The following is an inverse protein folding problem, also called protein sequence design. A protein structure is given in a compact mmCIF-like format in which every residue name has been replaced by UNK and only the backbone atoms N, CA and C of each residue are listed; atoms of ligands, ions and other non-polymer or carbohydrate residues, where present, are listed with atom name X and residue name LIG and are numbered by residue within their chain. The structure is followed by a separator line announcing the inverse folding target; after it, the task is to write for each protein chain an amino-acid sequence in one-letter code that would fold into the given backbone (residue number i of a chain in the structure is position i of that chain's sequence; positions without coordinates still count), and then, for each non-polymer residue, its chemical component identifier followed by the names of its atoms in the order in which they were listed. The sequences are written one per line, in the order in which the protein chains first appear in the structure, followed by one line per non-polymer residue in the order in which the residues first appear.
data_IF_354568573859
#
_entry.id   IF_354568573859
#
_cell.length_a   1.000
_cell.length_b   1.000
_cell.length_c   1.000
_cell.angle_alpha   90.00
_cell.angle_beta   90.00
_cell.angle_gamma   90.00
#
_symmetry.space_group_name_H-M   'P 1'
#
loop_
_entity.id
_entity.type
_entity.pdbx_description
1 polymer ?
#
# COMPACT_ATOMS: atom_id res chain seq x y z
N UNK A 1 29.62 -15.37 -2.36
CA UNK A 1 29.15 -14.58 -2.27
C UNK A 1 29.09 -13.19 -2.17
N UNK A 2 28.81 -12.53 -3.40
CA UNK A 2 29.12 -11.16 -3.30
C UNK A 2 28.01 -10.34 -2.45
N UNK A 3 27.07 -10.53 -1.79
CA UNK A 3 26.37 -10.01 -1.05
C UNK A 3 25.76 -10.53 0.18
N UNK A 4 25.04 -9.89 1.08
CA UNK A 4 24.23 -10.85 2.29
C UNK A 4 22.62 -11.24 1.75
N UNK A 5 22.49 -9.92 1.02
CA UNK A 5 21.05 -9.58 0.51
C UNK A 5 21.00 -9.40 -0.72
N UNK A 6 20.52 -10.05 -1.86
CA UNK A 6 19.93 -9.30 -3.33
C UNK A 6 18.73 -8.94 -3.01
N UNK A 7 17.74 -8.03 -3.36
CA UNK A 7 16.66 -7.13 -3.60
C UNK A 7 16.18 -7.10 -5.09
N UNK A 8 15.48 -8.03 -5.28
CA UNK A 8 14.56 -7.19 -6.81
C UNK A 8 13.99 -6.28 -6.81
N UNK A 9 13.87 -4.98 -7.26
CA UNK A 9 12.44 -4.09 -7.01
C UNK A 9 12.89 -3.15 -6.25
N UNK A 10 13.13 -1.56 -7.09
CA UNK A 10 13.85 -0.48 -6.15
C UNK A 10 12.61 0.50 -5.65
N UNK A 11 11.37 -0.40 -5.61
CA UNK A 11 10.08 0.45 -4.86
C UNK A 11 9.86 0.80 -3.79
N UNK A 12 8.99 0.47 -2.89
CA UNK A 12 8.82 0.96 -1.77
C UNK A 12 9.36 -0.15 -0.35
N UNK A 13 8.75 -1.24 -1.08
CA UNK A 13 9.21 -2.37 0.04
C UNK A 13 10.81 -2.74 -0.33
N UNK A 14 11.32 -2.80 -1.45
CA UNK A 14 12.99 -3.05 -1.72
C UNK A 14 13.53 -2.18 -1.16
N UNK A 15 13.64 -0.84 -1.38
CA UNK A 15 14.05 0.43 -0.48
C UNK A 15 14.38 0.60 0.85
N UNK A 16 13.17 -0.09 1.74
CA UNK A 16 13.06 -0.53 2.99
C UNK A 16 13.66 -1.64 3.12
N UNK A 17 13.45 -2.29 2.63
CA UNK A 17 14.30 -3.23 3.02
C UNK A 17 16.20 -3.26 2.84
N UNK A 18 15.99 -2.98 1.91
CA UNK A 18 17.68 -2.72 1.90
C UNK A 18 18.31 -1.46 2.77
N UNK A 19 17.89 -0.49 2.94
CA UNK A 19 17.77 0.43 4.29
C UNK A 19 17.88 -0.05 5.52
N UNK A 20 16.87 -1.05 5.96
CA UNK A 20 17.22 -1.37 7.18
C UNK A 20 18.22 -2.74 7.44
N UNK A 21 18.38 -3.93 6.27
CA UNK A 21 19.76 -4.28 5.76
C UNK A 21 21.25 -3.66 5.63
N UNK A 22 21.11 -2.60 5.33
CA UNK A 22 22.67 -1.82 5.48
C UNK A 22 22.69 -1.09 6.49
N UNK A 23 21.68 -0.20 7.50
CA UNK A 23 22.10 -0.10 8.35
C UNK A 23 22.32 -0.97 9.31
N UNK A 24 22.36 -1.88 9.16
CA UNK A 24 22.34 -3.73 9.82
C UNK A 24 24.07 -3.98 9.61
N UNK A 25 24.45 -3.21 9.12
CA UNK A 25 25.81 -3.77 8.22
C UNK A 25 25.84 -4.55 7.25
N UNK A 26 24.77 -4.97 6.63
CA UNK A 26 24.99 -6.23 5.81
C UNK A 26 25.60 -5.43 4.51
N UNK A 27 25.78 -6.64 3.50
CA UNK A 27 25.82 -5.87 2.02
C UNK A 27 24.98 -6.16 1.32
N UNK A 28 24.39 -5.35 0.32
CA UNK A 28 22.56 -5.78 -0.27
C UNK A 28 22.75 -4.86 -1.62
N UNK A 29 22.68 -6.00 -2.93
CA UNK A 29 22.40 -5.63 -3.91
C UNK A 29 20.73 -5.04 -4.35
N UNK A 30 20.38 -4.04 -4.24
CA UNK A 30 19.23 -3.50 -4.70
C UNK A 30 19.48 -3.06 -5.86
N UNK A 31 18.53 -3.89 -6.52
CA UNK A 31 18.46 -3.93 -8.21
C UNK A 31 17.07 -3.58 -8.97
N UNK A 32 17.40 -3.00 -10.04
CA UNK A 32 16.29 -2.00 -10.61
C UNK A 32 16.25 -2.45 -12.05
N UNK A 33 15.32 -2.45 -12.65
CA UNK A 33 15.03 -2.77 -14.09
C UNK A 33 15.33 -1.52 -14.94
N UNK A 34 14.06 -0.14 -14.25
CA UNK A 34 15.19 1.13 -14.56
C UNK A 34 16.20 1.71 -14.76
N UNK A 35 16.60 2.29 -16.12
CA UNK A 35 17.50 3.01 -15.94
C UNK A 35 17.84 4.29 -14.75
N UNK A 36 16.42 5.06 -14.93
CA UNK A 36 15.96 6.37 -14.73
C UNK A 36 15.61 6.32 -13.20
N UNK A 37 17.10 7.20 -12.63
CA UNK A 37 16.57 7.62 -11.14
C UNK A 37 15.41 7.86 -10.68
N UNK A 38 14.65 8.60 -11.60
CA UNK A 38 13.14 9.26 -11.29
C UNK A 38 12.31 8.66 -11.73
N UNK A 39 12.44 7.38 -11.94
CA UNK A 39 11.38 6.12 -12.82
C UNK A 39 10.46 6.11 -10.96
N UNK A 40 9.14 6.18 -11.34
CA UNK A 40 7.96 5.87 -10.18
C UNK A 40 6.77 5.07 -10.85
N UNK A 41 6.34 4.55 -9.71
CA UNK A 41 4.65 3.62 -10.23
C UNK A 41 3.55 4.74 -9.98
N UNK A 42 3.20 4.56 -11.40
CA UNK A 42 1.91 5.74 -11.86
C UNK A 42 0.93 5.34 -11.19
N UNK A 43 0.47 3.95 -11.49
CA UNK A 43 -1.07 3.59 -10.62
C UNK A 43 -0.65 3.68 -9.07
N UNK A 44 -0.89 4.58 -8.27
CA UNK A 44 -0.71 4.33 -7.05
C UNK A 44 -1.30 6.04 -6.21
N UNK A 45 -1.97 5.63 -5.68
CA UNK A 45 -2.91 7.09 -4.84
C UNK A 45 -1.50 7.71 -3.55
N UNK A 46 -0.66 6.84 -3.09
CA UNK A 46 0.19 7.53 -2.81
C UNK A 46 0.04 7.86 -0.93
N UNK A 47 -0.98 7.45 -0.71
CA UNK A 47 -1.14 7.49 0.62
C UNK A 47 -0.62 6.76 1.63
N UNK A 48 -0.25 6.68 2.52
CA UNK A 48 0.12 6.01 3.51
C UNK A 48 -0.15 5.76 4.86
N UNK A 49 -1.04 4.85 5.54
CA UNK A 49 -1.65 4.78 6.54
C UNK A 49 -0.71 4.95 7.72
N UNK A 50 -1.76 5.80 8.73
CA UNK A 50 -0.80 5.96 10.38
C UNK A 50 -0.40 4.35 10.79
N UNK A 51 -0.93 3.37 10.74
CA UNK A 51 -0.53 2.19 10.79
C UNK A 51 1.29 1.58 10.47
N UNK A 52 1.56 2.42 9.46
CA UNK A 52 2.68 2.62 8.88
C UNK A 52 3.78 3.36 9.43
N UNK A 53 3.77 4.06 10.41
CA UNK A 53 4.25 5.05 10.62
C UNK A 53 5.87 5.15 11.27
N UNK A 54 5.76 4.19 12.56
CA UNK A 54 6.60 3.77 13.21
C UNK A 54 7.82 3.18 11.92
N UNK A 55 7.23 2.02 11.08
CA UNK A 55 8.55 1.64 10.24
C UNK A 55 8.86 2.97 9.30
N UNK A 56 8.01 4.07 8.77
CA UNK A 56 8.38 5.35 8.17
C UNK A 56 9.58 6.01 8.89
N UNK A 57 9.48 5.68 10.24
CA UNK A 57 10.31 6.65 11.48
C UNK A 57 11.16 6.35 11.25
N UNK A 58 11.65 4.22 11.69
CA UNK A 58 12.31 3.87 11.60
C UNK A 58 13.74 4.01 10.02
N UNK A 59 12.79 4.22 9.03
CA UNK A 59 13.66 4.51 7.74
C UNK A 59 14.34 5.75 7.93
N UNK A 60 13.64 6.59 8.30
CA UNK A 60 14.07 7.90 8.50
C UNK A 60 13.20 8.84 7.23
N UNK A 61 12.23 8.04 6.68
CA UNK A 61 11.12 8.25 5.12
C UNK A 61 10.35 9.69 5.69
N UNK A 62 9.93 9.12 6.89
CA UNK A 62 8.73 10.03 7.78
C UNK A 62 9.09 12.25 8.05
N UNK A 63 10.83 11.59 8.39
CA UNK A 63 11.16 13.28 8.04
C UNK A 63 11.82 13.89 6.82
N UNK A 64 12.19 12.87 5.92
CA UNK A 64 12.06 13.04 4.25
C UNK A 64 11.29 13.42 3.70
N UNK A 65 10.01 12.97 4.18
CA UNK A 65 8.27 12.94 3.09
C UNK A 65 8.03 14.75 3.90
N UNK A 66 8.06 14.94 4.95
CA UNK A 66 7.66 15.74 5.35
C UNK A 66 9.21 17.15 5.10
N UNK A 67 10.11 16.84 4.78
CA UNK A 67 10.68 17.51 4.79
C UNK A 67 10.67 18.06 2.50
N UNK A 68 9.79 17.30 1.70
CA UNK A 68 9.54 17.30 -0.03
C UNK A 68 8.47 17.67 0.36
N UNK A 69 7.73 18.51 1.87
CA UNK A 69 6.26 18.94 1.50
C UNK A 69 4.74 18.41 1.70
N UNK A 70 5.54 16.88 1.77
CA UNK A 70 4.57 15.83 1.87
C UNK A 70 3.42 16.39 3.08
N UNK A 71 1.86 16.28 2.66
CA UNK A 71 0.90 16.43 3.55
C UNK A 71 0.51 15.17 4.71
N UNK A 72 0.46 15.56 6.16
CA UNK A 72 0.25 15.01 7.50
C UNK A 72 -0.97 14.87 7.47
N UNK A 73 -1.76 14.23 7.14
CA UNK A 73 -3.71 13.76 8.00
C UNK A 73 -3.69 13.48 9.05
N UNK A 74 -3.87 14.34 9.89
CA UNK A 74 -4.66 13.68 11.46
C UNK A 74 -5.64 13.08 11.30
N UNK A 75 -6.87 13.44 10.45
CA UNK A 75 -8.15 12.92 11.07
C UNK A 75 -8.62 13.05 9.17
N UNK A 76 -8.67 11.00 9.35
CA UNK A 76 -9.74 10.97 8.15
C UNK A 76 -10.73 10.70 8.23
N UNK A 77 -11.95 11.58 8.03
CA UNK A 77 -13.42 11.44 7.46
C UNK A 77 -14.09 10.37 7.20
N UNK A 78 -14.87 9.84 7.04
CA UNK A 78 -15.50 8.28 6.14
C UNK A 78 -16.68 8.61 6.30
N UNK A 79 -17.07 9.18 4.89
CA UNK A 79 -18.73 9.30 4.33
C UNK A 79 -19.94 7.99 4.39
N UNK A 80 -20.43 8.32 4.85
CA UNK A 80 -21.77 6.80 4.50
C UNK A 80 -22.76 7.37 4.74
N UNK A 81 -24.15 6.61 3.79
CA UNK A 81 -25.40 7.57 3.89
C UNK A 81 -26.09 8.00 5.29
N UNK A 82 -25.43 7.38 6.04
CA UNK A 82 -25.93 7.52 7.50
C UNK A 82 -25.06 8.89 8.08
N UNK A 83 -24.57 9.47 7.29
CA UNK A 83 -23.23 11.07 7.41
C UNK A 83 -22.19 10.56 8.11
N UNK A 84 -21.32 11.67 8.27
CA UNK A 84 -19.60 11.38 8.55
C UNK A 84 -19.28 10.60 9.39
N UNK A 85 -18.79 9.69 9.72
CA UNK A 85 -17.78 9.13 10.86
C UNK A 85 -16.58 10.13 11.21
N UNK A 86 -16.35 10.68 12.39
CA UNK A 86 -15.68 11.40 12.55
C UNK A 86 -14.77 10.71 13.96
N UNK A 87 -13.74 10.28 13.77
CA UNK A 87 -12.78 10.08 14.92
C UNK A 87 -12.35 11.31 15.76
N UNK A 88 -12.67 11.24 16.92
CA UNK A 88 -12.60 12.52 17.74
C UNK A 88 -10.83 12.92 17.97
N UNK A 89 -10.68 13.94 17.92
CA UNK A 89 -9.37 14.31 17.64
C UNK A 89 -8.50 13.87 18.68
N UNK A 90 -8.60 13.52 19.87
CA UNK A 90 -7.39 12.81 20.58
C UNK A 90 -7.74 11.52 20.61
N UNK A 91 -8.60 10.90 19.78
CA UNK A 91 -8.74 9.17 19.35
C UNK A 91 -7.09 8.50 19.72
N UNK A 92 -5.66 8.80 19.65
CA UNK A 92 -4.73 8.03 19.56
C UNK A 92 -4.58 7.45 18.18
N UNK A 93 -4.96 8.10 16.98
CA UNK A 93 -5.16 7.12 15.77
C UNK A 93 -3.72 8.11 15.02
N UNK A 94 -2.69 7.17 14.74
CA UNK A 94 -1.51 7.92 14.02
C UNK A 94 -1.80 8.51 12.35
N UNK A 95 -0.94 9.74 12.32
CA UNK A 95 -1.44 10.42 10.95
C UNK A 95 -1.16 9.20 9.95
N UNK A 96 -1.77 9.80 8.83
CA UNK A 96 -1.47 9.12 7.60
C UNK A 96 -0.75 10.58 6.91
N UNK A 97 0.42 10.19 5.74
CA UNK A 97 1.24 10.94 5.27
C UNK A 97 0.83 10.51 3.56
N UNK A 98 0.66 11.83 3.39
CA UNK A 98 0.71 11.63 1.57
C UNK A 98 1.56 12.41 0.52
N UNK A 99 2.72 11.70 -0.24
CA UNK A 99 3.97 12.38 -0.96
C UNK A 99 3.74 11.57 -2.33
N UNK A 100 3.19 12.57 -3.84
CA UNK A 100 3.47 12.02 -4.77
C UNK A 100 4.29 10.98 -5.45
N UNK A 101 4.51 9.79 -5.71
CA UNK A 101 4.87 8.74 -5.99
C UNK A 101 6.03 9.52 -7.32
N UNK A 102 5.67 10.08 -7.59
CA UNK A 102 7.37 11.32 -8.71
C UNK A 102 8.36 11.85 -7.86
N UNK A 103 7.67 11.97 -6.31
CA UNK A 103 8.71 12.50 -5.40
C UNK A 103 9.21 11.41 -4.49
N UNK A 104 8.05 10.57 -4.20
CA UNK A 104 8.57 9.25 -3.10
C UNK A 104 9.24 8.02 -3.50
N UNK A 105 9.40 7.93 -4.62
CA UNK A 105 10.01 6.82 -5.26
C UNK A 105 11.25 7.25 -5.48
N UNK A 106 11.78 7.91 -6.33
CA UNK A 106 13.42 8.63 -5.93
C UNK A 106 14.27 9.08 -4.67
N UNK A 107 12.67 9.64 -3.74
CA UNK A 107 13.20 10.01 -2.40
C UNK A 107 13.50 8.99 -1.79
N UNK A 108 13.18 7.61 -1.87
CA UNK A 108 13.42 6.26 -0.93
C UNK A 108 14.50 5.74 -2.08
N UNK A 109 14.58 5.65 -3.20
CA UNK A 109 16.17 4.94 -3.99
C UNK A 109 17.40 6.40 -3.23
N UNK A 110 17.17 7.22 -3.23
CA UNK A 110 18.49 8.42 -2.74
C UNK A 110 18.89 7.74 -0.97
N UNK A 111 17.71 7.69 -0.36
CA UNK A 111 18.18 7.18 0.73
C UNK A 111 18.49 6.24 0.91
N UNK A 112 17.91 4.98 0.11
CA UNK A 112 18.70 3.56 -0.25
C UNK A 112 20.02 3.74 -0.34
N UNK A 113 20.34 4.02 -1.49
CA UNK A 113 21.68 4.29 -2.14
C UNK A 113 22.75 5.22 -1.14
N UNK A 114 22.72 5.86 -0.42
CA UNK A 114 23.34 6.51 0.69
C UNK A 114 23.17 5.83 1.66
N UNK A 115 22.62 4.57 1.87
CA UNK A 115 22.62 3.65 3.19
C UNK A 115 24.12 2.88 2.74
N UNK A 116 25.16 2.72 4.13
CA UNK A 116 26.05 1.96 3.80
C UNK A 116 25.87 0.46 3.33
N UNK A 117 26.97 0.03 2.74
CA UNK A 117 26.54 -1.28 2.61
C UNK A 117 25.38 -1.47 1.26
N UNK A 118 24.68 -0.52 0.81
CA UNK A 118 23.89 -1.15 -0.34
C UNK A 118 24.59 -0.54 -1.42
N UNK A 119 24.38 -1.17 -2.70
CA UNK A 119 24.66 -1.14 -4.26
C UNK A 119 23.28 -1.22 -4.55
N UNK A 120 23.22 0.41 -4.84
CA UNK A 120 21.69 0.19 -6.15
C UNK A 120 22.10 0.20 -7.55
N UNK A 121 21.50 -0.80 -8.04
CA UNK A 121 21.87 -1.37 -9.56
C UNK A 121 21.02 -1.15 -10.34
N UNK A 122 20.85 0.06 -11.14
CA UNK A 122 19.96 0.85 -11.70
C UNK A 122 19.83 -0.20 -13.48
N UNK A 123 18.88 -0.07 -13.84
CA UNK A 123 19.01 -0.74 -15.22
C UNK A 123 19.12 -2.32 -15.36
N UNK A 124 19.13 -2.86 -14.64
CA UNK A 124 19.19 -4.38 -14.57
C UNK A 124 17.47 -4.93 -13.99
N UNK A 125 17.28 -5.43 -15.50
CA UNK A 125 16.16 -6.65 -15.48
C UNK A 125 16.38 -8.19 -14.90
N UNK A 126 15.94 -8.71 -13.80
CA UNK A 126 15.79 -9.78 -13.13
C UNK A 126 15.11 -10.98 -14.41
N UNK A 127 15.73 -11.73 -14.69
CA UNK A 127 15.41 -12.70 -16.27
C UNK A 127 15.77 -14.50 -15.40
N UNK A 128 16.66 -14.44 -14.74
CA UNK A 128 16.38 -15.81 -14.28
C UNK A 128 17.16 -15.83 -12.66
N UNK A 129 16.67 -17.06 -11.96
CA UNK A 129 16.73 -17.36 -10.04
C UNK A 129 17.92 -18.46 -10.50
N UNK A 130 18.70 -18.02 -9.85
CA UNK A 130 20.35 -18.92 -9.01
C UNK A 130 20.02 -20.28 -8.03
N UNK A 131 20.26 -21.27 -8.27
CA UNK A 131 19.90 -22.35 -7.81
C UNK A 131 20.75 -22.88 -6.88
N UNK A 132 20.85 -23.14 -5.98
CA UNK A 132 22.51 -23.54 -4.88
C UNK A 132 22.28 -25.22 -4.90
N UNK A 133 22.72 -25.34 -3.95
CA UNK A 133 22.38 -27.08 -3.30
C UNK A 133 21.55 -27.40 -2.62
N UNK A 134 21.02 -28.30 -3.15
CA UNK A 134 19.50 -28.64 -2.53
C UNK A 134 18.49 -27.63 -2.99
N UNK A 135 18.41 -26.81 -4.45
CA UNK A 135 17.29 -26.77 -4.79
C UNK A 135 17.24 -25.12 -3.97
N UNK A 136 18.08 -24.42 -3.11
CA UNK A 136 17.85 -23.52 -2.77
C UNK A 136 18.23 -22.04 -3.71
N UNK A 137 17.23 -20.93 -3.27
CA UNK A 137 17.73 -19.81 -4.14
C UNK A 137 18.67 -19.10 -3.56
N UNK A 138 20.07 -18.71 -3.97
CA UNK A 138 20.83 -18.24 -3.77
C UNK A 138 21.31 -17.10 -4.80
N UNK A 139 20.59 -16.47 -5.44
CA UNK A 139 21.09 -15.40 -6.47
C UNK A 139 20.10 -15.08 -7.38
N UNK A 140 20.34 -14.05 -8.11
CA UNK A 140 19.49 -13.98 -9.60
C UNK A 140 20.44 -13.69 -10.54
N UNK A 141 20.15 -13.95 -11.86
CA UNK A 141 20.28 -13.47 -13.45
C UNK A 141 19.85 -12.04 -13.65
N UNK A 142 20.62 -11.30 -14.03
CA UNK A 142 20.18 -10.06 -14.26
C UNK A 142 20.69 -9.25 -15.54
N UNK A 143 19.96 -8.91 -16.47
CA UNK A 143 20.52 -8.33 -17.45
C UNK A 143 20.40 -7.01 -17.71
N UNK A 144 20.69 -5.81 -18.45
CA UNK A 144 20.87 -4.78 -18.69
C UNK A 144 21.24 -4.65 -20.10
N UNK A 145 20.33 -3.64 -21.01
CA UNK A 145 20.39 -3.79 -22.16
C UNK A 145 21.63 -3.54 -22.86
N UNK A 146 21.75 -4.74 -24.35
CA UNK A 146 22.59 -4.79 -24.63
C UNK A 146 24.01 -5.48 -23.83
N UNK A 147 23.92 -5.93 -22.75
CA UNK A 147 24.82 -6.83 -22.08
C UNK A 147 24.39 -8.51 -22.32
N UNK A 148 25.15 -9.41 -21.99
CA UNK A 148 24.93 -10.83 -21.58
C UNK A 148 24.29 -10.46 -19.73
N UNK A 149 23.77 -11.48 -19.52
CA UNK A 149 23.11 -11.62 -18.15
C UNK A 149 24.78 -11.89 -17.15
N UNK A 150 24.37 -11.06 -15.96
CA UNK A 150 25.29 -11.38 -15.08
C UNK A 150 24.53 -11.81 -14.04
N UNK A 151 25.48 -12.52 -13.38
CA UNK A 151 24.73 -13.25 -11.60
C UNK A 151 25.43 -12.18 -10.87
N UNK A 152 24.18 -11.88 -9.40
CA UNK A 152 24.44 -11.40 -8.51
C UNK A 152 23.93 -12.93 -7.49
N UNK A 153 24.67 -12.82 -6.61
CA UNK A 153 24.43 -13.89 -5.61
C UNK A 153 24.25 -13.41 -4.06
N UNK A 154 23.78 -14.03 -3.13
CA UNK A 154 23.56 -13.70 -2.26
C UNK A 154 22.66 -14.75 -0.97
N UNK A 155 23.14 -14.53 -0.20
CA UNK A 155 22.74 -15.36 0.85
C UNK A 155 20.65 -15.39 0.75
N UNK A 156 20.21 -14.54 0.52
CA UNK A 156 18.61 -14.16 0.36
C UNK A 156 18.44 -13.53 -0.28
N UNK A 157 17.47 -13.91 -1.06
CA UNK A 157 17.04 -13.27 -3.04
C UNK A 157 15.65 -12.73 -1.82
N UNK A 158 15.09 -11.76 -2.75
CA UNK A 158 13.96 -11.12 -1.78
C UNK A 158 13.08 -10.35 -3.50
N UNK A 159 12.16 -10.74 -3.97
CA UNK A 159 11.37 -10.32 -4.75
C UNK A 159 10.32 -9.39 -4.09
N UNK A 160 10.63 -7.91 -4.60
CA UNK A 160 10.30 -6.74 -4.02
C UNK A 160 9.52 -5.95 -5.89
N UNK A 161 9.39 -6.78 -6.47
CA UNK A 161 9.19 -6.01 -8.14
C UNK A 161 7.63 -5.80 -7.84
N UNK A 162 7.12 -5.76 -7.20
CA UNK A 162 5.57 -5.43 -7.61
C UNK A 162 4.29 -6.40 -7.77
N UNK A 163 3.49 -5.85 -7.85
CA UNK A 163 2.14 -6.89 -8.59
C UNK A 163 2.63 -7.68 -9.62
N UNK A 164 3.29 -7.87 -10.74
CA UNK A 164 3.54 -8.80 -11.68
C UNK A 164 4.75 -9.23 -11.24
N UNK A 165 4.85 -9.62 -10.39
CA UNK A 165 6.73 -10.33 -9.79
C UNK A 165 6.56 -11.11 -10.89
N UNK A 166 8.12 -10.73 -11.66
CA UNK A 166 9.28 -11.79 -11.99
C UNK A 166 9.82 -12.37 -11.34
N UNK A 167 10.35 -11.92 -9.91
CA UNK A 167 10.57 -13.29 -9.37
C UNK A 167 9.77 -14.35 -8.93
N UNK A 168 8.60 -14.05 -8.64
CA UNK A 168 7.51 -15.18 -8.22
C UNK A 168 7.48 -15.77 -9.37
N UNK A 169 7.24 -15.22 -10.85
CA UNK A 169 6.95 -16.35 -11.86
C UNK A 169 8.06 -17.10 -12.10
N UNK A 170 9.36 -16.45 -11.72
CA UNK A 170 10.84 -17.43 -11.96
C UNK A 170 10.59 -18.38 -10.83
N UNK A 171 10.57 -18.28 -9.72
CA UNK A 171 10.14 -19.22 -8.75
C UNK A 171 9.29 -20.27 -9.12
N UNK A 172 8.16 -20.09 -10.68
CA UNK A 172 6.89 -20.96 -10.32
C UNK A 172 6.12 -21.07 -9.12
N UNK A 173 5.89 -19.49 -8.43
CA UNK A 173 4.95 -19.42 -7.57
C UNK A 173 3.50 -18.60 -8.86
N UNK A 174 2.49 -19.74 -8.76
CA UNK A 174 1.32 -19.26 -8.91
C UNK A 174 0.55 -18.08 -8.09
N UNK A 175 0.00 -16.98 -9.01
CA UNK A 175 -0.51 -16.13 -8.03
C UNK A 175 -1.85 -17.06 -8.07
N UNK A 176 -2.54 -16.76 -6.48
CA UNK A 176 -3.85 -16.69 -5.97
C UNK A 176 -4.61 -15.71 -6.73
N UNK A 177 -5.07 -15.55 -7.35
CA UNK A 177 -6.26 -14.04 -7.98
C UNK A 177 -7.50 -14.15 -7.72
N UNK A 178 -8.09 -12.86 -7.35
CA UNK A 178 -9.38 -12.64 -6.92
C UNK A 178 -10.26 -11.52 -8.37
N UNK A 179 -10.66 -11.30 -9.08
CA UNK A 179 -11.35 -10.17 -9.77
C UNK A 179 -11.43 -8.52 -8.61
N UNK A 180 -11.46 -7.69 -9.22
CA UNK A 180 -11.92 -6.58 -8.44
C UNK A 180 -13.13 -5.89 -9.08
N UNK A 181 -14.34 -5.77 -8.42
CA UNK A 181 -15.32 -5.21 -9.29
C UNK A 181 -15.54 -3.89 -9.42
N UNK A 182 -14.20 -3.31 -9.04
CA UNK A 182 -14.18 -1.45 -9.18
C UNK A 182 -12.65 -1.51 -10.39
N UNK A 183 -12.90 -0.23 -10.79
CA UNK A 183 -11.73 -0.07 -11.23
C UNK A 183 -11.46 1.42 -10.74
N UNK A 184 -10.29 2.35 -11.21
CA UNK A 184 -10.00 3.95 -10.80
C UNK A 184 -9.55 4.70 -11.42
N UNK A 185 -9.58 5.59 -11.47
CA UNK A 185 -9.06 7.14 -11.43
C UNK A 185 -8.65 8.45 -10.49
N UNK A 186 -7.86 8.68 -11.00
CA UNK A 186 -7.99 9.69 -9.85
C UNK A 186 -6.65 11.23 -10.22
N UNK A 187 -7.29 12.30 -10.03
CA UNK A 187 -6.47 13.52 -10.16
C UNK A 187 -5.82 14.19 -9.57
N UNK A 188 -4.78 15.28 -9.59
CA UNK A 188 -4.91 15.76 -8.93
C UNK A 188 -4.97 17.41 -9.63
N UNK A 189 -5.21 18.50 -8.42
CA UNK A 189 -6.05 20.05 -8.49
C UNK A 189 -5.27 20.94 -7.68
N UNK A 190 -4.92 21.90 -8.83
CA UNK A 190 -4.68 23.01 -7.56
C UNK A 190 -5.60 24.28 -7.36
N UNK A 191 -5.77 24.55 -6.27
CA UNK A 191 -7.09 25.99 -6.34
C UNK A 191 -8.25 24.94 -6.09
N UNK A 192 -8.25 23.49 -5.50
CA UNK A 192 -9.33 22.73 -5.11
C UNK A 192 -9.41 22.93 -3.79
N UNK A 193 -10.89 22.92 -3.52
CA UNK A 193 -11.13 23.03 -1.94
C UNK A 193 -11.95 22.09 -1.49
N UNK A 194 -11.26 21.08 -0.44
CA UNK A 194 -12.20 20.18 0.67
C UNK A 194 -13.15 20.70 1.29
N UNK A 195 -14.28 20.47 1.14
CA UNK A 195 -15.44 20.83 1.89
C UNK A 195 -16.26 20.52 2.93
N UNK A 196 -16.12 18.61 2.79
CA UNK A 196 -16.65 17.97 4.09
C UNK A 196 -15.11 17.81 5.20
N UNK A 197 -15.63 17.25 6.46
CA UNK A 197 -14.57 17.93 7.75
C UNK A 197 -13.33 16.64 7.35
N UNK A 198 -12.41 16.62 8.55
CA UNK A 198 -11.38 16.41 8.28
C UNK A 198 -10.43 16.51 6.94
N UNK A 199 -8.91 16.14 7.57
CA UNK A 199 -7.50 16.32 6.36
C UNK A 199 -7.75 15.44 4.91
N UNK A 200 -8.29 14.58 5.16
CA UNK A 200 -8.68 13.71 4.21
C UNK A 200 -9.58 12.60 3.98
N UNK A 201 -10.73 12.56 3.30
CA UNK A 201 -11.98 12.11 3.62
C UNK A 201 -12.25 11.05 2.43
N UNK A 202 -13.19 10.00 2.68
CA UNK A 202 -13.38 8.30 2.23
C UNK A 202 -15.21 8.90 1.73
N UNK A 203 -15.48 8.77 0.53
CA UNK A 203 -16.79 8.70 0.37
C UNK A 203 -17.14 6.82 0.07
N UNK A 204 -17.77 6.38 1.45
CA UNK A 204 -18.53 5.09 1.00
C UNK A 204 -19.84 5.06 0.57
N UNK A 205 -19.73 4.91 -0.60
CA UNK A 205 -20.92 5.42 -1.82
C UNK A 205 -21.88 3.82 -1.86
N UNK A 206 -22.34 3.04 -0.70
CA UNK A 206 -22.41 1.27 -1.50
C UNK A 206 -21.49 0.68 -1.79
N UNK A 207 -21.70 0.31 -3.63
CA UNK A 207 -20.57 -0.31 -4.41
C UNK A 207 -19.73 0.44 -4.73
N UNK A 208 -19.58 1.94 -5.11
CA UNK A 208 -18.46 2.56 -5.64
C UNK A 208 -17.70 3.42 -4.00
N UNK A 209 -17.18 3.66 -4.50
CA UNK A 209 -16.24 4.74 -3.53
C UNK A 209 -15.28 5.92 -4.06
N UNK A 210 -15.16 6.48 -3.38
CA UNK A 210 -14.62 8.08 -3.66
C UNK A 210 -13.07 8.51 -2.38
N UNK A 211 -12.45 9.42 -2.94
CA UNK A 211 -11.29 9.93 -2.03
C UNK A 211 -11.27 11.38 -2.27
N UNK A 212 -10.87 11.85 -1.00
CA UNK A 212 -9.82 13.58 -1.24
C UNK A 212 -9.20 13.49 -0.01
N UNK A 213 -7.73 14.07 -0.81
CA UNK A 213 -6.90 14.22 0.04
C UNK A 213 -5.83 15.46 0.05
N UNK A 214 -4.97 16.11 0.72
CA UNK A 214 -4.10 16.92 0.32
C UNK A 214 -2.59 16.02 0.40
N UNK A 215 -1.86 16.53 -0.73
CA UNK A 215 -0.72 15.97 -1.20
C UNK A 215 0.40 17.35 -1.38
N UNK A 216 1.78 16.95 -1.66
CA UNK A 216 2.71 17.95 -1.94
C UNK A 216 2.19 19.14 -2.92
N UNK A 217 2.78 20.25 -2.65
CA UNK A 217 2.65 21.18 -3.63
C UNK A 217 1.44 21.85 -3.41
N UNK A 218 0.85 22.14 -2.42
CA UNK A 218 -0.51 22.45 -2.00
C UNK A 218 -1.78 21.86 -2.87
N UNK A 219 -1.01 21.17 -3.51
CA UNK A 219 -2.25 20.13 -4.47
C UNK A 219 -3.18 19.36 -3.69
N UNK A 220 -4.57 19.13 -3.95
CA UNK A 220 -5.75 17.98 -3.49
C UNK A 220 -5.80 17.11 -4.77
N UNK A 221 -5.58 15.51 -3.92
CA UNK A 221 -5.87 14.75 -4.56
C UNK A 221 -7.73 14.39 -4.70
N UNK A 222 -8.08 13.92 -5.92
CA UNK A 222 -9.60 13.57 -5.71
C UNK A 222 -9.17 12.16 -6.78
N UNK A 223 -10.08 11.12 -6.09
CA UNK A 223 -10.06 9.70 -6.22
C UNK A 223 -11.49 9.18 -6.56
N UNK A 224 -11.84 8.21 -7.28
CA UNK A 224 -12.93 7.88 -7.88
C UNK A 224 -12.76 5.97 -8.23
N UNK A 225 -13.34 5.64 -7.62
CA UNK A 225 -13.20 3.85 -7.31
C UNK A 225 -14.89 3.28 -7.99
N UNK A 226 -15.14 3.39 -9.21
CA UNK A 226 -16.88 2.86 -9.65
C UNK A 226 -16.39 1.66 -9.66
N UNK A 227 -17.59 0.55 -9.52
CA UNK A 227 -17.82 -0.47 -10.03
C UNK A 227 -17.70 -0.92 -11.79
N UNK A 228 -17.35 -1.95 -12.03
CA UNK A 228 -17.11 -2.13 -13.62
C UNK A 228 -18.67 -1.65 -14.23
N UNK A 229 -19.77 -1.74 -13.68
CA UNK A 229 -21.00 -1.15 -14.60
C UNK A 229 -20.93 -0.38 -15.46
N UNK A 230 -19.90 0.92 -14.93
CA UNK A 230 -19.97 2.48 -15.36
C UNK A 230 -18.58 2.48 -15.87
N UNK A 231 -17.91 1.24 -16.60
CA UNK A 231 -16.98 1.24 -17.86
C UNK A 231 -17.15 2.20 -18.83
N UNK A 232 -18.45 1.69 -19.48
CA UNK A 232 -18.91 2.20 -20.66
C UNK A 232 -18.77 3.67 -20.44
N UNK A 233 -19.04 4.35 -19.42
CA UNK A 233 -19.41 5.99 -19.56
C UNK A 233 -17.67 6.01 -19.00
N UNK A 234 -16.94 5.90 -18.33
CA UNK A 234 -15.64 6.42 -18.55
C UNK A 234 -14.87 5.91 -19.29
N UNK A 235 -15.12 4.92 -20.57
CA UNK A 235 -14.48 4.87 -22.58
C UNK A 235 -15.25 5.73 -23.20
N UNK A 236 -16.47 6.24 -23.00
CA UNK A 236 -16.51 7.47 -23.79
C UNK A 236 -16.59 8.71 -23.57
N UNK A 237 -16.38 8.98 -22.32
CA UNK A 237 -16.03 10.33 -21.69
C UNK A 237 -15.27 10.30 -20.52
N UNK A 238 -14.02 9.94 -20.02
CA UNK A 238 -13.41 9.70 -19.21
C UNK A 238 -13.63 11.22 -18.18
N UNK A 239 -12.94 12.34 -18.57
CA UNK A 239 -13.13 13.01 -18.04
C UNK A 239 -14.62 13.97 -17.41
N UNK A 240 -15.59 13.88 -17.99
CA UNK A 240 -16.95 13.70 -17.77
C UNK A 240 -17.17 13.09 -16.50
N UNK A 241 -17.20 12.05 -16.96
CA UNK A 241 -17.40 11.05 -16.30
C UNK A 241 -17.13 11.20 -14.76
N UNK A 242 -15.89 11.21 -14.66
CA UNK A 242 -15.35 11.40 -13.50
C UNK A 242 -15.03 12.98 -12.82
N UNK A 243 -15.82 13.87 -13.30
CA UNK A 243 -16.07 15.32 -13.09
C UNK A 243 -17.55 14.85 -12.57
N UNK A 244 -18.46 14.33 -13.54
CA UNK A 244 -20.05 13.87 -12.65
C UNK A 244 -20.00 13.23 -10.96
N UNK A 245 -18.91 12.21 -11.27
CA UNK A 245 -18.88 11.30 -10.01
C UNK A 245 -18.33 12.11 -9.08
N UNK A 246 -17.36 13.48 -8.88
CA UNK A 246 -17.10 14.31 -8.18
C UNK A 246 -17.85 15.30 -7.68
N UNK A 247 -18.82 15.34 -8.85
CA UNK A 247 -19.87 16.64 -8.49
C UNK A 247 -21.08 16.00 -7.65
N UNK A 248 -21.16 14.82 -8.05
CA UNK A 248 -22.52 14.05 -7.26
C UNK A 248 -22.19 13.53 -5.60
N UNK A 249 -20.48 13.70 -5.04
CA UNK A 249 -20.32 13.65 -3.98
C UNK A 249 -20.72 14.19 -2.91
N UNK A 250 -21.43 14.11 -1.77
CA UNK A 250 -21.96 14.92 -0.12
C UNK A 250 -20.98 15.37 0.22
N UNK A 251 -21.06 16.36 0.27
CA UNK A 251 -20.07 17.39 0.85
C UNK A 251 -18.80 17.40 -0.32
N UNK A 252 -18.10 17.20 -1.44
CA UNK A 252 -17.28 16.50 -2.21
C UNK A 252 -16.45 17.90 -2.17
N UNK A 253 -15.44 17.57 -2.61
CA UNK A 253 -14.43 18.47 -2.98
C UNK A 253 -15.21 19.73 -3.79
N UNK A 254 -14.77 21.04 -3.59
CA UNK A 254 -15.07 22.18 -4.84
C UNK A 254 -14.26 22.36 -5.87
N UNK A 255 -14.04 21.42 -6.90
CA UNK A 255 -13.41 21.73 -7.90
C UNK A 255 -13.67 23.10 -9.34
N UNK A 256 -14.59 23.93 -8.68
CA UNK A 256 -14.92 25.23 -9.21
C UNK A 256 -13.75 25.97 -9.37
N UNK A 257 -13.21 26.43 -10.18
CA UNK A 257 -12.15 27.96 -10.85
C UNK A 257 -10.82 26.52 -10.29
N UNK A 258 -10.78 25.81 -10.23
CA UNK A 258 -9.65 24.82 -9.90
C UNK A 258 -9.03 24.14 -11.00
N UNK A 259 -7.12 24.10 -11.18
CA UNK A 259 -6.97 23.31 -12.36
C UNK A 259 -6.71 22.62 -12.11
N UNK A 260 -6.76 21.04 -13.34
CA UNK A 260 -6.04 20.04 -12.76
C UNK A 260 -4.99 20.03 -13.66
N UNK A 261 -3.48 19.26 -12.52
CA UNK A 261 -2.42 18.92 -12.78
C UNK A 261 -1.95 17.49 -13.52
N UNK A 262 -1.83 17.92 -15.12
CA UNK A 262 -1.92 16.68 -15.28
C UNK A 262 -2.59 16.27 -15.96
N UNK A 263 -2.96 15.10 -16.52
CA UNK A 263 -3.88 13.61 -16.51
C UNK A 263 -4.61 13.39 -15.42
N UNK A 264 -5.11 12.73 -15.64
CA UNK A 264 -6.37 11.90 -14.89
C UNK A 264 -5.29 10.30 -15.20
N UNK A 265 -5.11 10.08 -13.89
CA UNK A 265 -4.23 8.44 -13.79
C UNK A 265 -5.55 7.30 -13.43
N UNK A 266 -4.75 6.13 -14.25
CA UNK A 266 -5.71 4.82 -13.25
C UNK A 266 -5.74 3.93 -14.18
N UNK A 267 -6.49 3.09 -13.89
CA UNK A 267 -6.47 1.55 -14.22
C UNK A 267 -8.39 0.99 -14.19
N UNK A 268 -8.56 0.53 -15.61
CA UNK A 268 -9.43 -0.33 -15.39
C UNK A 268 -9.62 -1.81 -14.72
N UNK A 269 -8.62 -2.19 -14.28
CA UNK A 269 -8.38 -3.67 -13.76
C UNK A 269 -7.53 -3.75 -12.98
N UNK A 270 -7.78 -4.07 -11.69
CA UNK A 270 -6.68 -4.35 -10.69
C UNK A 270 -6.86 -5.22 -10.05
N UNK A 271 -6.80 -6.65 -10.50
CA UNK A 271 -7.25 -7.55 -9.76
C UNK A 271 -6.47 -7.67 -8.03
N UNK A 272 -7.50 -8.36 -6.86
CA UNK A 272 -6.36 -8.89 -5.90
C UNK A 272 -5.72 -10.06 -6.07
N UNK A 273 -4.29 -9.86 -6.21
CA UNK A 273 -3.24 -10.88 -5.64
C UNK A 273 -2.16 -11.19 -4.32
N UNK A 274 -2.33 -12.57 -4.09
CA UNK A 274 -1.89 -13.13 -2.79
C UNK A 274 -0.80 -14.05 -3.39
N UNK A 275 0.22 -14.49 -2.67
CA UNK A 275 1.42 -15.32 -2.92
C UNK A 275 1.95 -15.74 -1.58
N UNK A 276 2.42 -16.83 -1.95
CA UNK A 276 3.20 -17.19 -0.67
C UNK A 276 4.34 -16.24 -0.47
N UNK A 277 4.56 -15.87 0.78
CA UNK A 277 5.47 -15.03 0.73
C UNK A 277 7.26 -15.69 0.95
N UNK A 278 6.96 -16.85 1.65
CA UNK A 278 8.23 -17.29 1.65
C UNK A 278 8.38 -18.80 0.59
N UNK A 279 8.13 -18.75 -0.63
CA UNK A 279 7.85 -19.92 -0.97
C UNK A 279 8.97 -20.46 -1.86
N UNK A 280 10.06 -20.57 -1.42
CA UNK A 280 11.32 -21.45 -1.68
C UNK A 280 12.11 -21.35 -0.68
N UNK A 281 12.71 -22.15 -0.40
CA UNK A 281 14.55 -21.74 0.58
C UNK A 281 15.12 -20.69 -0.32
N UNK A 282 16.06 -19.89 1.20
CA UNK A 282 16.57 -19.25 0.13
C UNK A 282 15.48 -17.72 -0.41
N UNK A 283 14.38 -17.75 -0.56
CA UNK A 283 13.54 -16.50 -1.36
C UNK A 283 12.35 -16.51 -0.35
N UNK A 284 12.37 -15.05 -0.42
CA UNK A 284 11.34 -14.09 0.39
C UNK A 284 10.13 -13.26 -0.94
N UNK A 285 9.23 -12.84 -0.82
CA UNK A 285 8.55 -11.92 -1.11
C UNK A 285 8.07 -10.61 -0.30
N UNK A 286 8.00 -9.82 -0.97
CA UNK A 286 7.82 -8.19 0.16
C UNK A 286 6.49 -7.01 -0.77
N UNK A 287 5.72 -6.61 -0.13
CA UNK A 287 4.77 -6.08 -0.82
C UNK A 287 3.77 -6.39 -1.92
N UNK A 288 3.68 -5.61 -3.28
CA UNK A 288 3.03 -6.52 -4.02
C UNK A 288 3.37 -7.33 -4.89
N UNK A 289 4.67 -7.88 -4.62
CA UNK A 289 5.26 -9.56 -4.99
C UNK A 289 4.59 -10.19 -4.38
N UNK A 290 4.12 -10.29 -3.12
CA UNK A 290 3.04 -11.02 -1.90
C UNK A 290 1.75 -11.00 -1.90
N UNK A 291 1.40 -9.80 -1.95
CA UNK A 291 0.03 -9.47 -1.43
C UNK A 291 -0.07 -7.93 -2.34
N UNK A 292 -0.97 -7.62 -3.26
CA UNK A 292 -1.59 -6.47 -3.84
C UNK A 292 -3.34 -6.26 -3.69
N UNK A 293 -3.56 -5.83 -3.04
CA UNK A 293 -5.10 -5.67 -2.31
C UNK A 293 -5.69 -4.88 -2.74
N UNK A 294 -7.30 -4.36 -3.14
CA UNK A 294 -8.02 -3.28 -3.41
C UNK A 294 -7.23 -2.20 -2.89
N UNK A 295 -7.75 -1.41 -4.34
CA UNK A 295 -7.04 0.12 -4.08
C UNK A 295 -7.42 0.96 -2.82
N UNK A 296 -9.19 0.35 -2.67
CA UNK A 296 -9.91 1.71 -2.32
C UNK A 296 -9.65 1.70 -0.44
N UNK A 297 -9.07 0.63 0.26
CA UNK A 297 -8.55 0.92 1.54
C UNK A 297 -7.02 1.65 1.68
N UNK A 298 -6.59 1.77 0.82
CA UNK A 298 -4.73 2.72 0.57
C UNK A 298 -4.10 1.68 1.43
N UNK A 299 -3.82 0.18 1.41
CA UNK A 299 -3.49 -0.53 2.32
C UNK A 299 -1.84 -0.49 1.78
N UNK A 300 -1.61 -0.79 -0.16
CA UNK A 300 -0.38 -0.97 -0.12
C UNK A 300 0.48 -0.41 0.18
N UNK A 301 1.39 1.11 0.53
CA UNK A 301 1.89 1.37 0.71
C UNK A 301 2.25 0.87 2.30
N UNK A 302 1.77 1.33 3.18
CA UNK A 302 1.98 0.25 4.13
C UNK A 302 2.14 -0.68 4.31
N UNK A 303 1.76 -2.06 3.33
CA UNK A 303 1.70 -3.11 3.59
C UNK A 303 3.45 -3.27 3.20
N UNK A 304 3.03 -2.64 1.82
CA UNK A 304 5.18 -2.60 1.01
C UNK A 304 6.13 -2.16 2.73
N UNK A 305 5.97 -1.29 3.24
CA UNK A 305 6.94 -0.79 4.61
C UNK A 305 7.06 -1.79 5.34
N UNK A 306 5.56 -2.47 5.95
CA UNK A 306 5.69 -3.17 7.20
C UNK A 306 6.48 -4.86 6.89
N UNK A 307 5.85 -5.46 5.60
CA UNK A 307 6.42 -6.57 5.38
C UNK A 307 7.63 -6.64 4.82
N UNK A 308 8.56 -5.33 4.46
CA UNK A 308 9.65 -5.44 4.22
C UNK A 308 10.91 -5.44 5.55
N UNK A 309 9.99 -4.46 6.62
CA UNK A 309 10.56 -4.57 8.39
C UNK A 309 10.41 -5.88 8.87
N UNK A 310 9.28 -6.67 8.85
CA UNK A 310 9.08 -7.89 9.21
C UNK A 310 10.01 -8.76 8.99
N UNK A 311 10.30 -8.61 7.48
CA UNK A 311 11.39 -9.48 6.53
C UNK A 311 12.32 -9.55 7.67
N UNK A 312 13.41 -8.49 7.45
CA UNK A 312 14.58 -7.88 8.22
C UNK A 312 14.64 -8.06 9.81
N UNK A 313 13.64 -8.20 10.43
CA UNK A 313 13.34 -8.71 11.87
C UNK A 313 13.48 -10.06 11.63
N UNK A 314 12.71 -10.31 11.16
CA UNK A 314 12.79 -12.12 10.77
C UNK A 314 14.49 -12.80 10.67
N UNK A 315 14.94 -11.74 9.54
CA UNK A 315 16.17 -12.90 9.08
C UNK A 315 17.46 -12.09 9.07
N UNK A 316 17.24 -11.31 9.99
CA UNK A 316 18.74 -10.33 10.06
C UNK A 316 19.53 -11.55 11.43
N UNK A 317 18.76 -12.43 12.00
CA UNK A 317 19.62 -12.99 13.33
C UNK A 317 20.44 -14.52 12.27
N UNK A 318 19.58 -14.60 11.11
CA UNK A 318 20.11 -15.65 10.47
C UNK A 318 21.02 -15.03 9.35
N UNK A 319 21.22 -13.95 8.84
CA UNK A 319 22.11 -13.52 8.13
C UNK A 319 23.34 -13.02 9.22
N UNK A 320 23.13 -12.85 10.09
CA UNK A 320 24.36 -12.96 11.40
C UNK A 320 24.80 -13.69 12.31
N UNK A 321 24.09 -15.08 11.78
CA UNK A 321 25.09 -16.28 11.79
C UNK A 321 24.49 -17.06 13.25
N UNK A 322 22.82 -16.60 13.79
CA UNK A 322 23.07 -16.76 14.90
C UNK A 322 21.31 -18.05 14.97
N UNK A 323 20.90 -17.74 13.97
CA UNK A 323 19.54 -18.87 12.98
C UNK A 323 20.02 -19.46 11.90
N UNK A 324 19.20 -20.68 11.68
CA UNK A 324 19.20 -20.57 10.37
C UNK A 324 18.15 -20.12 9.40
N UNK A 325 18.45 -19.81 8.50
CA UNK A 325 17.64 -18.94 7.40
C UNK A 325 16.10 -19.50 7.06
N UNK A 326 15.80 -21.06 7.05
CA UNK A 326 14.56 -21.41 7.14
C UNK A 326 13.90 -21.41 8.20
N UNK A 327 14.49 -20.95 9.58
CA UNK A 327 13.35 -20.78 10.71
C UNK A 327 13.03 -19.16 10.74
N UNK A 328 14.06 -18.49 10.27
CA UNK A 328 13.95 -17.07 10.08
C UNK A 328 13.11 -16.64 8.32
N UNK A 329 12.49 -17.49 7.54
CA UNK A 329 12.21 -17.11 6.46
C UNK A 329 10.53 -18.02 7.15
N UNK A 330 10.13 -18.90 8.29
CA UNK A 330 9.01 -19.62 8.45
C UNK A 330 8.54 -18.31 10.03
N UNK A 331 9.57 -17.88 10.29
CA UNK A 331 9.15 -16.30 11.62
C UNK A 331 8.70 -15.52 10.25
N UNK A 332 9.15 -14.91 9.95
CA UNK A 332 8.18 -13.72 8.47
C UNK A 332 7.20 -14.35 7.85
N UNK A 333 7.01 -15.73 7.62
CA UNK A 333 5.77 -16.07 7.02
C UNK A 333 4.61 -15.72 7.83
N UNK A 334 5.18 -16.32 9.34
CA UNK A 334 3.73 -15.50 10.22
C UNK A 334 3.51 -14.53 10.78
N UNK A 335 4.55 -13.21 10.54
CA UNK A 335 4.33 -12.06 10.84
C UNK A 335 3.57 -11.76 9.61
N UNK A 336 3.65 -11.83 8.38
CA UNK A 336 2.93 -11.66 7.21
C UNK A 336 1.56 -12.20 7.08
N UNK A 337 1.05 -13.51 7.94
CA UNK A 337 0.05 -13.83 8.66
C UNK A 337 -1.28 -12.60 9.16
N UNK A 338 -0.62 -11.28 9.36
CA UNK A 338 -0.85 -10.29 9.65
C UNK A 338 -1.80 -9.60 8.42
N UNK A 339 -1.07 -9.38 7.02
CA UNK A 339 -1.55 -9.14 6.20
C UNK A 339 -2.68 -9.73 5.33
N UNK A 340 -2.81 -11.35 5.60
CA UNK A 340 -3.34 -12.46 5.40
C UNK A 340 -4.82 -12.18 5.73
N UNK A 341 -4.66 -11.61 6.78
CA UNK A 341 -6.12 -11.62 7.63
C UNK A 341 -7.02 -10.59 6.79
N UNK A 342 -6.36 -9.49 6.73
CA UNK A 342 -6.35 -7.98 6.11
C UNK A 342 -7.29 -8.17 4.47
N UNK A 343 -5.92 -8.95 4.02
CA UNK A 343 -6.52 -9.53 2.41
C UNK A 343 -8.03 -10.17 2.24
N UNK A 344 -8.30 -11.18 2.74
CA UNK A 344 -9.61 -11.78 2.64
C UNK A 344 -10.64 -11.02 3.41
N UNK A 345 -10.44 -9.39 3.91
CA UNK A 345 -11.61 -8.98 3.94
C UNK A 345 -11.34 -7.84 2.85
N UNK A 346 -10.19 -7.76 2.26
CA UNK A 346 -10.26 -6.45 1.33
C UNK A 346 -10.68 -7.19 -0.25
N UNK A 347 -10.35 -8.80 -0.31
CA UNK A 347 -10.97 -9.42 -1.47
C UNK A 347 -12.43 -9.43 -1.40
N UNK A 348 -12.94 -9.67 -0.28
CA UNK A 348 -14.53 -9.65 0.48
C UNK A 348 -14.96 -8.01 -0.25
N UNK A 349 -14.11 -7.02 -0.20
CA UNK A 349 -15.19 -5.27 -0.75
C UNK A 349 -14.33 -5.35 -1.63
N UNK A 350 -13.51 -5.74 -2.35
CA UNK A 350 -13.46 -5.50 -4.05
C UNK A 350 -14.37 -6.44 -4.81
N UNK A 351 -15.15 -7.08 -4.58
CA UNK A 351 -16.68 -7.51 -4.59
C UNK A 351 -17.46 -6.81 -4.94
N UNK A 352 -17.08 -5.14 -4.87
CA UNK A 352 -18.37 -3.67 -4.99
C UNK A 352 -19.83 -4.57 -4.31
N UNK A 353 -19.90 -5.77 -3.58
CA UNK A 353 -21.37 -5.76 -2.91
C UNK A 353 -21.61 -4.34 -1.68
N UNK A 354 -23.14 -4.36 -2.26
CA UNK A 354 -23.43 -3.08 -1.16
C UNK A 354 -23.61 -3.56 0.57
N UNK A 355 -23.07 -2.91 0.94
CA UNK A 355 -23.14 -3.08 2.51
C UNK A 355 -24.42 -4.14 3.25
N UNK A 356 -23.57 -4.67 3.98
CA UNK A 356 -24.80 -5.92 4.71
C UNK A 356 -25.25 -5.18 5.96
N UNK A 357 -26.50 -5.58 6.43
CA UNK A 357 -27.01 -4.96 7.56
C UNK A 357 -26.26 -4.80 8.92
N UNK A 358 -25.38 -5.68 9.30
CA UNK A 358 -24.26 -5.49 10.10
C UNK A 358 -23.75 -4.37 10.05
N UNK A 359 -23.02 -4.13 8.68
CA UNK A 359 -21.64 -3.21 8.35
C UNK A 359 -22.86 -1.92 8.27
N UNK A 360 -24.29 -1.81 8.09
CA UNK A 360 -24.63 -0.28 8.05
C UNK A 360 -25.25 -0.02 9.64
N UNK A 361 -25.09 -1.25 10.26
CA UNK A 361 -25.54 -0.89 12.04
C UNK A 361 -24.28 -0.21 12.25
N UNK A 362 -23.15 -0.56 12.06
CA UNK A 362 -22.07 -0.25 12.72
C UNK A 362 -21.55 1.05 12.13
N UNK A 363 -21.48 1.41 10.84
CA UNK A 363 -21.24 2.35 9.96
C UNK A 363 -22.51 3.82 10.82
N UNK A 364 -23.66 3.12 10.85
CA UNK A 364 -24.70 4.44 11.52
C UNK A 364 -24.41 4.94 12.70
N UNK A 365 -24.18 3.57 13.87
CA UNK A 365 -24.00 3.99 14.79
C UNK A 365 -22.24 5.22 14.86
N UNK A 366 -21.47 4.52 14.23
CA UNK A 366 -20.57 5.53 14.42
C UNK A 366 -20.46 6.66 14.02
N UNK A 367 -21.41 7.05 13.53
CA UNK A 367 -21.77 8.46 13.00
C UNK A 367 -21.93 9.09 14.45
N UNK A 368 -22.87 8.62 15.42
CA UNK A 368 -23.14 9.39 16.86
C UNK A 368 -22.72 9.13 18.22
N UNK A 369 -21.65 7.65 17.64
CA UNK A 369 -20.79 6.90 19.01
C UNK A 369 -19.15 7.69 18.58
N UNK A 370 -18.60 8.34 19.43
CA UNK A 370 -16.95 8.31 19.59
C UNK A 370 -15.98 7.41 19.39
N UNK A 371 -16.70 6.63 20.87
CA UNK A 371 -15.50 5.20 20.58
C UNK A 371 -16.10 4.58 19.91
N UNK A 372 -17.04 4.16 19.10
CA UNK A 372 -16.99 3.88 17.29
C UNK A 372 -16.32 4.56 16.65
N UNK A 373 -16.41 5.51 16.31
CA UNK A 373 -15.69 6.68 15.12
C UNK A 373 -14.31 6.17 15.84
N UNK A 374 -13.67 6.31 16.84
CA UNK A 374 -12.44 5.74 17.50
C UNK A 374 -11.96 4.47 16.87
N UNK A 375 -12.49 3.59 17.28
CA UNK A 375 -12.30 2.15 16.40
C UNK A 375 -12.26 1.91 15.28
N UNK A 376 -13.47 2.59 13.98
CA UNK A 376 -13.52 2.86 12.86
C UNK A 376 -12.61 3.66 12.13
N UNK A 377 -11.83 4.40 12.96
CA UNK A 377 -10.84 5.14 12.86
C UNK A 377 -9.21 4.63 12.97
N UNK A 378 -9.26 3.42 13.90
CA UNK A 378 -8.03 3.14 14.16
C UNK A 378 -7.93 1.80 13.14
N UNK A 379 -8.96 1.03 12.60
CA UNK A 379 -9.60 0.16 11.63
C UNK A 379 -8.76 0.73 10.59
N UNK A 380 -9.11 1.80 10.13
CA UNK A 380 -9.32 2.30 8.81
C UNK A 380 -7.50 2.50 8.64
N UNK A 381 -7.15 3.05 9.67
CA UNK A 381 -5.62 3.64 9.53
C UNK A 381 -4.48 2.30 9.80
N UNK A 382 -5.32 1.05 10.14
CA UNK A 382 -4.48 -0.09 9.83
C UNK A 382 -3.87 -0.55 11.29
N UNK A 383 -4.49 0.71 12.22
CA UNK A 383 -3.93 0.73 13.51
C UNK A 383 -4.01 -0.15 14.63
N UNK A 384 -5.43 -0.87 14.38
CA UNK A 384 -5.42 -1.77 15.42
C UNK A 384 -6.05 -3.06 14.44
N UNK A 385 -6.01 -4.27 14.74
CA UNK A 385 -6.29 -5.51 14.27
C UNK A 385 -7.79 -5.51 14.03
N UNK A 386 -8.78 -5.96 12.93
CA UNK A 386 -10.28 -6.30 12.04
C UNK A 386 -10.98 -6.40 13.66
N UNK A 387 -10.27 -7.27 14.55
CA UNK A 387 -11.16 -7.69 15.83
C UNK A 387 -11.72 -6.45 16.49
N UNK A 388 -11.10 -5.48 16.54
CA UNK A 388 -11.63 -4.31 17.09
C UNK A 388 -13.00 -3.59 16.60
N UNK A 389 -13.84 -4.24 15.61
CA UNK A 389 -14.57 -4.23 14.98
C UNK A 389 -16.11 -5.13 15.34
N UNK A 390 -15.44 -6.59 15.97
CA UNK A 390 -16.21 -7.39 16.31
C UNK A 390 -16.23 -8.21 17.77
N UNK A 391 -15.77 -7.32 18.74
CA UNK A 391 -16.25 -6.52 20.27
C UNK A 391 -17.95 -7.01 20.60
N UNK A 392 -18.04 -8.12 21.55
CA UNK A 392 -19.25 -7.54 22.62
C UNK A 392 -20.12 -6.78 22.55
N UNK A 393 -18.61 -5.25 22.93
CA UNK A 393 -18.91 -3.91 22.93
C UNK A 393 -19.81 -2.93 22.15
N UNK A 394 -19.02 -3.69 20.96
CA UNK A 394 -19.02 -2.80 19.53
C UNK A 394 -20.79 -3.68 19.49
N UNK A 395 -21.37 -4.85 19.64
CA UNK A 395 -22.56 -5.03 18.97
C UNK A 395 -23.39 -4.68 19.67
N UNK A 396 -23.25 -4.35 21.36
CA UNK A 396 -24.38 -3.67 22.21
C UNK A 396 -24.18 -2.03 21.93
N UNK A 397 -22.93 -1.55 21.70
CA UNK A 397 -23.34 0.14 21.13
C UNK A 397 -23.89 0.32 19.86
N UNK A 398 -23.80 -0.42 19.08
CA UNK A 398 -24.37 -0.62 17.51
C UNK A 398 -25.96 -0.97 17.94
N UNK A 399 -26.60 -1.69 18.62
CA UNK A 399 -27.92 -1.74 18.96
C UNK A 399 -28.11 -0.70 19.53
N UNK A 400 -27.73 -0.35 20.37
CA UNK A 400 -28.01 1.15 21.28
C UNK A 400 -28.42 1.84 20.71
N UNK A 401 -27.90 2.47 19.56
CA UNK A 401 -27.84 3.54 18.55
C UNK A 401 -28.69 2.91 17.60
N UNK A 402 -28.85 1.78 17.06
CA UNK A 402 -30.36 1.93 15.89
C UNK A 402 -31.35 2.51 15.64
N UNK A 403 -31.49 3.64 15.01
CA UNK A 403 -32.68 4.73 14.99
C UNK A 403 -33.75 3.72 15.37
N UNK A 404 -34.65 3.36 16.03
CA UNK A 404 -35.42 2.64 15.95
C UNK A 404 -36.82 3.31 14.98
N UNK A 405 -36.81 2.14 14.11
CA UNK A 405 -37.68 2.20 12.63
C UNK A 405 -38.96 2.19 13.39
N UNK A 406 -39.87 3.57 12.95
CA UNK A 406 -40.78 3.32 13.58
C UNK A 406 -41.95 2.38 12.63
#
# INVERSE_FOLDING_TARGET
MDYDVVIAGAGIAGCTAAILYGRAGLRVALVERSTRPEAHKVVCGHFVLGGARDTLERVGLWTAMTAEGAAVSHTVALWTPAGWIMPPPDAGIPPAISLRRVKLDPLLRRLAAYTPGVDLLLGHAVTGLIHGPGGQITGIEATTPGAAPREIRGRLVVGADGHHSAVARLAGVAPDSAPNERFLFWGYYRGARMNGPGDAQVWLLGSDAAVCCRTDDGLIQVGVFPTKARLADFAADRAGAFERLVAELPDGPRLDGATRVGKLVGTTDYPCVRREPTPRPGLALVGDAATAADPVPAVGCGWALRSAEWLVDATLPALTGHLQLRHALRRYRRHHGFIDRYDKLSRHDARALPPNRIQRAVRTAAVHDPELARRVGLFAMRAAPPSILVSPGVAVRALIRLPQVP
#
